data_IF_162055069847
#
_entry.id   IF_162055069847
#
_cell.length_a   1.000
_cell.length_b   1.000
_cell.length_c   1.000
_cell.angle_alpha   90.00
_cell.angle_beta   90.00
_cell.angle_gamma   90.00
#
_symmetry.space_group_name_H-M   'P 1'
#
loop_
_entity.id
_entity.type
_entity.pdbx_description
1 polymer ?
#
# COMPACT_ATOMS: atom_id res chain seq x y z
N UNK A 1 0.94 -5.78 2.50
CA UNK A 1 0.35 -4.33 3.88
C UNK A 1 1.54 -3.67 4.37
N UNK A 2 1.39 -1.92 4.33
CA UNK A 2 2.17 -1.15 4.53
C UNK A 2 1.42 -0.59 6.28
N UNK A 3 2.49 -0.46 7.34
CA UNK A 3 2.25 -0.05 8.52
C UNK A 3 2.90 1.33 8.81
N UNK A 4 2.40 1.88 10.15
CA UNK A 4 3.12 3.50 10.28
C UNK A 4 5.07 3.45 10.58
N UNK A 5 5.14 2.14 10.94
CA UNK A 5 6.58 2.10 10.42
C UNK A 5 7.02 0.47 9.69
N UNK A 6 7.55 0.95 8.89
CA UNK A 6 8.03 -0.79 7.98
C UNK A 6 9.31 -0.17 8.00
N UNK A 7 10.15 -1.69 8.36
CA UNK A 7 11.57 -1.97 8.11
C UNK A 7 11.78 -2.71 6.59
N UNK A 8 12.70 -2.07 5.65
CA UNK A 8 12.62 -2.50 4.61
C UNK A 8 14.13 -2.29 4.15
N UNK A 9 14.99 -2.88 3.48
CA UNK A 9 15.81 -3.26 2.55
C UNK A 9 16.21 -2.43 1.32
N UNK A 10 17.55 -2.76 0.68
CA UNK A 10 17.62 -2.22 -0.42
C UNK A 10 16.85 -2.69 -1.70
N UNK A 11 16.99 -4.07 -1.46
CA UNK A 11 15.97 -5.02 -2.33
C UNK A 11 14.63 -4.37 -2.42
N UNK A 12 13.87 -4.20 -1.52
CA UNK A 12 12.84 -3.56 -1.63
C UNK A 12 12.64 -2.24 -2.13
N UNK A 13 14.00 -1.28 -1.82
CA UNK A 13 13.51 0.21 -2.56
C UNK A 13 14.03 0.46 -3.92
N UNK A 14 14.40 -0.55 -4.34
CA UNK A 14 14.31 -0.91 -5.67
C UNK A 14 13.67 -1.48 -6.57
N UNK A 15 12.25 -1.72 -6.22
CA UNK A 15 11.56 -2.16 -6.88
C UNK A 15 10.29 -1.31 -7.58
N UNK A 16 10.13 -1.41 -8.75
CA UNK A 16 9.93 -0.48 -9.03
C UNK A 16 8.44 -0.25 -8.90
N UNK A 17 7.58 0.91 -9.10
CA UNK A 17 6.21 1.60 -8.52
C UNK A 17 5.53 1.42 -9.99
N UNK A 18 6.50 2.94 -11.24
CA UNK A 18 6.21 2.57 -12.36
C UNK A 18 7.20 2.36 -12.94
N UNK A 19 7.19 2.78 -14.28
CA UNK A 19 8.10 2.34 -15.61
C UNK A 19 9.53 2.67 -15.54
N UNK A 20 10.09 4.29 -14.66
CA UNK A 20 10.73 4.90 -14.74
C UNK A 20 11.28 5.59 -13.11
N UNK A 21 10.10 4.89 -11.53
CA UNK A 21 10.22 5.48 -10.50
C UNK A 21 10.31 4.31 -9.57
N UNK A 22 11.66 4.05 -8.99
CA UNK A 22 11.73 2.89 -7.58
C UNK A 22 10.84 3.44 -6.84
N UNK A 23 10.61 2.56 -5.54
CA UNK A 23 10.31 2.54 -4.62
C UNK A 23 10.53 3.60 -3.73
N UNK A 24 12.00 4.13 -3.82
CA UNK A 24 12.63 4.74 -3.21
C UNK A 24 12.69 6.24 -3.64
N UNK A 25 12.46 6.65 -4.77
CA UNK A 25 11.71 7.46 -5.69
C UNK A 25 10.36 7.89 -5.30
N UNK A 26 9.74 7.09 -4.92
CA UNK A 26 8.43 7.52 -5.13
C UNK A 26 8.35 7.92 -3.66
N UNK A 27 8.75 7.34 -2.77
CA UNK A 27 8.73 7.63 -1.09
C UNK A 27 9.22 8.95 -1.34
N UNK A 28 10.35 9.05 -1.24
CA UNK A 28 10.93 10.85 -1.57
C UNK A 28 10.66 11.70 -2.41
N UNK A 29 9.42 11.23 -3.31
CA UNK A 29 8.88 12.56 -4.58
C UNK A 29 7.69 13.28 -3.89
N UNK A 30 6.79 12.58 -2.57
CA UNK A 30 5.77 13.35 -1.49
C UNK A 30 5.74 12.88 -0.21
N UNK A 31 5.72 13.86 0.30
CA UNK A 31 5.64 13.57 1.85
C UNK A 31 4.47 12.69 2.41
N UNK A 32 3.20 12.80 1.79
CA UNK A 32 2.45 11.94 2.01
C UNK A 32 2.44 10.64 1.73
N UNK A 33 3.84 9.58 0.86
CA UNK A 33 4.42 8.49 0.48
C UNK A 33 4.96 8.04 2.15
N UNK A 34 5.10 9.30 3.00
CA UNK A 34 6.04 9.15 3.80
C UNK A 34 7.66 9.70 4.11
N UNK A 35 8.55 9.13 5.27
CA UNK A 35 9.95 9.14 5.05
C UNK A 35 10.85 8.42 5.37
N UNK A 36 11.94 8.32 4.53
CA UNK A 36 13.17 7.38 4.69
C UNK A 36 14.07 7.40 5.62
N UNK A 37 14.22 6.83 6.75
CA UNK A 37 15.61 6.78 7.79
C UNK A 37 16.45 5.88 7.27
N UNK A 38 17.38 5.95 7.11
CA UNK A 38 18.38 4.70 7.42
C UNK A 38 19.30 4.08 8.72
N UNK A 39 19.03 3.31 8.93
CA UNK A 39 18.92 2.21 10.07
C UNK A 39 20.50 1.59 10.09
N UNK A 40 21.02 1.18 8.80
CA UNK A 40 21.92 0.61 8.58
C UNK A 40 22.66 0.33 6.69
N UNK A 41 23.88 0.19 6.55
CA UNK A 41 24.20 0.42 4.89
C UNK A 41 23.20 -0.42 3.93
N UNK A 42 22.09 -1.54 4.80
CA UNK A 42 21.22 -2.07 3.66
C UNK A 42 19.83 -1.96 4.38
N UNK A 43 19.43 -1.57 5.10
CA UNK A 43 18.19 -1.38 6.26
C UNK A 43 17.59 0.09 6.82
N UNK A 44 16.43 0.06 6.17
CA UNK A 44 16.00 1.69 6.39
C UNK A 44 14.53 0.95 6.88
N UNK A 45 14.49 2.33 7.68
CA UNK A 45 13.04 2.64 8.56
C UNK A 45 12.13 3.41 7.69
N UNK A 46 10.91 3.01 7.05
CA UNK A 46 9.69 3.73 6.15
C UNK A 46 8.85 4.12 7.01
N UNK A 47 8.77 5.22 7.48
CA UNK A 47 7.75 5.91 8.25
C UNK A 47 6.69 6.63 7.61
N UNK A 48 5.32 6.13 7.72
CA UNK A 48 3.85 6.33 6.97
C UNK A 48 2.80 7.17 8.29
N UNK A 49 2.63 8.04 7.88
CA UNK A 49 1.25 8.91 8.83
C UNK A 49 0.10 7.58 8.44
N UNK A 50 -0.55 7.58 9.66
CA UNK A 50 -1.61 6.36 9.95
C UNK A 50 -2.45 7.29 8.83
N UNK A 51 -2.91 8.48 8.36
CA UNK A 51 -4.03 8.67 7.61
C UNK A 51 -3.74 8.69 6.13
N UNK A 52 -2.55 7.50 5.59
CA UNK A 52 -2.07 7.89 4.15
C UNK A 52 -1.93 6.25 3.82
N UNK A 53 -2.06 5.45 5.01
CA UNK A 53 -1.86 3.78 5.21
C UNK A 53 -2.82 3.40 3.95
N UNK A 54 -4.21 3.77 4.09
CA UNK A 54 -5.61 3.41 3.19
C UNK A 54 -4.61 3.53 1.68
N UNK A 55 -4.65 4.96 1.54
CA UNK A 55 -4.35 5.41 0.48
C UNK A 55 -2.88 4.31 -0.57
N UNK A 56 -2.12 4.67 0.54
CA UNK A 56 -0.31 3.69 0.44
C UNK A 56 -0.83 2.17 -0.18
N UNK A 57 -1.60 1.41 1.01
CA UNK A 57 -2.35 -0.08 0.91
C UNK A 57 -2.41 0.09 -0.69
N UNK A 58 -4.13 1.00 -0.80
CA UNK A 58 -4.45 0.66 -1.89
C UNK A 58 -3.23 0.58 -3.14
N UNK A 59 -3.36 2.10 -3.39
CA UNK A 59 -2.30 2.17 -4.50
C UNK A 59 -0.94 0.90 -4.85
N UNK A 60 -0.30 0.69 -3.51
CA UNK A 60 0.58 -0.43 -4.32
C UNK A 60 0.27 -1.65 -4.20
N UNK A 61 -0.83 -2.21 -3.52
CA UNK A 61 -2.05 -3.18 -3.77
C UNK A 61 -2.46 -3.46 -5.03
N UNK A 62 -2.79 -2.07 -6.08
CA UNK A 62 -3.33 -2.18 -7.40
C UNK A 62 -2.11 -2.96 -7.90
N UNK A 63 -0.96 -1.92 -7.70
CA UNK A 63 0.52 -2.59 -8.41
C UNK A 63 1.25 -4.01 -7.75
N UNK A 64 -0.20 -4.74 -7.35
CA UNK A 64 0.56 -6.37 -6.48
C UNK A 64 1.95 -6.29 -6.14
N UNK A 65 2.53 -4.97 -5.37
CA UNK A 65 3.72 -4.75 -4.74
C UNK A 65 3.51 -5.57 -3.19
N UNK A 66 2.37 -5.86 -2.86
CA UNK A 66 1.81 -5.85 -1.23
C UNK A 66 1.93 -8.02 -1.46
N UNK A 67 2.94 -8.67 -0.59
CA UNK A 67 2.91 -9.85 -0.43
C UNK A 67 1.43 -9.85 0.46
N UNK A 68 0.88 -9.37 0.92
CA UNK A 68 -0.41 -9.34 2.02
C UNK A 68 -1.54 -8.49 1.74
N UNK A 69 -1.43 -8.08 1.03
CA UNK A 69 -2.97 -7.20 1.06
C UNK A 69 -4.04 -7.38 -0.46
N UNK A 70 -4.80 -8.06 0.15
CA UNK A 70 -6.01 -8.13 -0.88
C UNK A 70 -7.16 -6.79 -0.95
N UNK A 71 -6.94 -6.65 -2.62
CA UNK A 71 -8.13 -5.52 -2.63
C UNK A 71 -9.35 -5.69 -1.73
N UNK A 72 -9.47 -4.58 -1.01
CA UNK A 72 -10.74 -4.26 -0.84
C UNK A 72 -11.99 -4.83 -1.80
N UNK A 73 -12.59 -6.36 -1.70
CA UNK A 73 -13.66 -6.35 -2.62
C UNK A 73 -14.82 -5.39 -2.53
N UNK A 74 -15.23 -5.39 -3.83
CA UNK A 74 -16.06 -3.97 -4.44
C UNK A 74 -17.42 -4.99 -3.38
N UNK A 75 -17.99 -4.53 -2.47
CA UNK A 75 -19.58 -5.41 -2.74
C UNK A 75 -20.02 -4.95 -3.49
N UNK A 76 -21.05 -6.33 -3.94
CA UNK A 76 -21.67 -6.23 -5.12
C UNK A 76 -22.40 -5.51 -5.08
N UNK A 77 -22.48 -4.58 -5.61
CA UNK A 77 -23.78 -3.47 -5.70
C UNK A 77 -25.22 -4.56 -6.36
N UNK A 78 -26.18 -4.30 -5.21
CA UNK A 78 -27.29 -5.37 -5.98
C UNK A 78 -27.26 -7.11 -5.63
N UNK A 79 -27.56 -6.96 -4.01
CA UNK A 79 -28.18 -7.96 -3.26
C UNK A 79 -29.67 -7.52 -3.56
N UNK A 80 -30.54 -7.57 -4.76
CA UNK A 80 -32.03 -7.86 -4.80
C UNK A 80 -31.84 -9.00 -4.26
N UNK A 81 -32.26 -8.72 -3.24
CA UNK A 81 -33.09 -9.95 -2.24
C UNK A 81 -34.62 -9.87 -2.33
N UNK A 82 -35.09 -10.10 -3.09
CA UNK A 82 -36.49 -10.88 -3.71
C UNK A 82 -36.90 -11.64 -2.21
N UNK A 83 -37.29 -10.92 -0.97
CA UNK A 83 -38.05 -11.57 0.01
C UNK A 83 -39.00 -12.17 -0.50
N UNK A 84 -39.76 -13.69 -0.48
CA UNK A 84 -40.87 -13.86 -0.64
C UNK A 84 -41.95 -13.32 -0.03
N UNK A 85 -42.98 -12.45 -1.00
CA UNK A 85 -44.42 -12.46 0.36
C UNK A 85 -45.04 -13.86 0.78
N UNK A 86 -44.62 -13.78 1.84
CA UNK A 86 -45.62 -14.56 2.50
C UNK A 86 -47.11 -14.42 2.72
N UNK A 87 -48.22 -16.03 1.71
CA UNK A 87 -49.90 -15.46 1.89
C UNK A 87 -49.93 -16.27 3.08
#
# INVERSE_FOLDING_TARGET
MIYTANIINQHHLEISVDNNTTLKDWILSDASHGTLEELSDKLWLWQVSENELDNINYFLGQLGLLISWELPTSEPENLNVGYPKIE
#
